data_IF_580319877167
#
_entry.id   IF_580319877167
#
_cell.length_a   1.000
_cell.length_b   1.000
_cell.length_c   1.000
_cell.angle_alpha   90.00
_cell.angle_beta   90.00
_cell.angle_gamma   90.00
#
_symmetry.space_group_name_H-M   'P 1'
#
loop_
_entity.id
_entity.type
_entity.pdbx_description
1 polymer ?
#
# COMPACT_ATOMS: atom_id res chain seq x y z
N UNK A 1 -18.92 14.54 11.59
CA UNK A 1 -19.02 15.20 10.29
C UNK A 1 -19.25 13.91 9.79
N UNK A 2 -20.36 14.09 8.40
CA UNK A 2 -20.82 13.00 7.71
C UNK A 2 -20.26 13.28 6.33
N UNK A 3 -20.64 12.44 5.32
CA UNK A 3 -20.67 12.67 3.89
C UNK A 3 -22.04 13.13 3.23
N UNK A 4 -21.34 14.18 2.71
CA UNK A 4 -22.64 14.87 1.89
C UNK A 4 -22.63 14.37 0.32
N UNK A 5 -23.71 13.74 -0.14
CA UNK A 5 -24.28 13.14 -1.09
C UNK A 5 -25.25 14.35 -1.79
N UNK A 6 -24.69 14.49 -3.24
CA UNK A 6 -25.50 15.61 -4.25
C UNK A 6 -26.03 14.55 -5.45
N UNK A 7 -27.69 14.29 -5.04
CA UNK A 7 -28.48 14.04 -6.24
C UNK A 7 -28.55 14.41 -7.46
N UNK A 8 -28.19 14.71 -8.31
CA UNK A 8 -28.60 15.50 -9.18
C UNK A 8 -29.49 15.19 -10.12
N UNK A 9 -29.93 15.93 -10.34
CA UNK A 9 -31.15 16.03 -11.57
C UNK A 9 -31.15 16.86 -12.54
N UNK A 10 -31.57 16.39 -13.81
CA UNK A 10 -31.66 17.41 -14.94
C UNK A 10 -33.06 18.11 -14.51
N UNK A 11 -32.90 18.93 -15.38
CA UNK A 11 -34.30 20.12 -15.34
C UNK A 11 -35.65 19.73 -15.79
N UNK A 12 -34.81 18.49 -17.17
CA UNK A 12 -36.17 17.95 -17.66
C UNK A 12 -36.91 17.34 -16.77
N UNK A 13 -36.37 16.50 -16.12
CA UNK A 13 -36.66 15.17 -14.97
C UNK A 13 -37.61 15.91 -13.70
N UNK A 14 -37.34 16.96 -13.06
CA UNK A 14 -37.96 17.80 -12.56
C UNK A 14 -39.40 18.14 -12.61
N UNK A 15 -38.93 18.81 -13.63
CA UNK A 15 -40.36 19.06 -14.87
C UNK A 15 -40.99 18.26 -14.83
N UNK A 16 -40.46 16.97 -15.70
CA UNK A 16 -42.01 15.67 -15.58
C UNK A 16 -42.10 15.58 -14.10
N UNK A 17 -41.63 15.35 -12.99
CA UNK A 17 -42.00 15.26 -11.73
C UNK A 17 -43.07 16.04 -11.39
N UNK A 18 -42.60 16.95 -11.48
CA UNK A 18 -43.60 18.13 -10.64
C UNK A 18 -45.06 19.09 -11.75
N UNK A 19 -44.40 18.69 -12.92
CA UNK A 19 -45.53 19.42 -13.71
C UNK A 19 -47.37 19.25 -13.13
N UNK A 20 -47.87 18.58 -11.98
CA UNK A 20 -48.77 18.44 -11.55
C UNK A 20 -48.74 18.71 -10.18
N UNK A 21 -47.98 19.65 -10.11
CA UNK A 21 -47.43 19.88 -7.93
C UNK A 21 -48.34 21.33 -8.28
N UNK A 22 -49.29 21.34 -7.88
CA UNK A 22 -49.79 22.57 -7.52
C UNK A 22 -49.60 23.65 -5.79
N UNK A 23 -48.69 23.15 -5.44
CA UNK A 23 -47.62 23.33 -3.79
C UNK A 23 -46.85 23.89 -4.24
N UNK A 24 -46.12 24.17 -5.09
CA UNK A 24 -45.40 25.10 -5.40
C UNK A 24 -45.18 26.57 -6.25
N UNK A 25 -45.30 27.57 -5.43
CA UNK A 25 -45.58 28.82 -5.68
C UNK A 25 -44.62 29.56 -6.83
N UNK A 26 -43.29 28.57 -6.95
CA UNK A 26 -41.67 29.23 -7.67
C UNK A 26 -41.95 28.50 -8.97
N UNK A 27 -43.34 27.26 -9.47
CA UNK A 27 -43.60 26.84 -10.32
C UNK A 27 -44.76 27.34 -11.15
N UNK A 28 -45.54 28.56 -10.61
CA UNK A 28 -46.96 28.97 -11.08
C UNK A 28 -46.49 30.14 -11.88
N UNK A 29 -46.01 29.81 -13.04
CA UNK A 29 -45.36 30.70 -14.00
C UNK A 29 -45.57 30.12 -15.35
N UNK A 30 -45.75 31.47 -16.22
CA UNK A 30 -45.61 30.98 -17.70
C UNK A 30 -45.05 29.90 -18.65
N UNK A 31 -43.35 29.91 -17.73
CA UNK A 31 -42.56 28.35 -18.57
C UNK A 31 -41.97 28.14 -17.02
N UNK A 32 -42.67 27.02 -16.27
CA UNK A 32 -41.80 26.65 -15.10
C UNK A 32 -40.73 25.71 -15.31
N UNK A 33 -40.77 25.37 -17.04
CA UNK A 33 -39.36 24.25 -16.90
C UNK A 33 -38.08 25.48 -17.01
N UNK A 34 -38.29 26.68 -18.04
CA UNK A 34 -36.83 27.51 -18.12
C UNK A 34 -36.74 28.24 -16.39
N UNK A 35 -38.08 28.42 -15.95
CA UNK A 35 -37.75 28.43 -14.46
C UNK A 35 -36.75 27.73 -13.49
N UNK A 36 -36.97 26.33 -13.69
CA UNK A 36 -36.32 25.14 -12.91
C UNK A 36 -34.83 25.54 -13.74
N UNK A 37 -34.52 25.44 -14.87
CA UNK A 37 -33.02 25.79 -15.52
C UNK A 37 -32.44 26.87 -14.61
N UNK A 38 -32.94 27.26 -15.00
CA UNK A 38 -31.94 28.99 -13.74
C UNK A 38 -32.11 28.36 -12.57
N UNK A 39 -32.99 28.03 -11.65
CA UNK A 39 -32.94 27.93 -10.31
C UNK A 39 -31.89 26.73 -10.41
N UNK A 40 -31.57 26.01 -11.14
CA UNK A 40 -30.64 24.46 -11.47
C UNK A 40 -29.36 25.00 -11.63
N UNK A 41 -29.36 25.94 -12.62
CA UNK A 41 -28.01 26.81 -12.77
C UNK A 41 -27.38 27.38 -11.71
N UNK A 42 -28.06 27.78 -11.14
CA UNK A 42 -27.33 28.51 -9.69
C UNK A 42 -27.23 27.67 -8.64
N UNK A 43 -27.97 26.64 -8.46
CA UNK A 43 -27.37 25.69 -7.04
C UNK A 43 -27.19 24.89 -7.45
N UNK A 44 -26.91 24.29 -8.91
CA UNK A 44 -25.62 23.15 -9.10
C UNK A 44 -24.46 23.47 -8.91
N UNK A 45 -23.66 24.74 -9.02
CA UNK A 45 -22.66 25.00 -8.25
C UNK A 45 -22.39 24.81 -6.92
N UNK A 46 -22.81 25.04 -5.94
CA UNK A 46 -22.96 25.76 -4.56
C UNK A 46 -23.45 23.90 -4.10
N UNK A 47 -24.32 23.35 -4.57
CA UNK A 47 -24.31 21.28 -4.12
C UNK A 47 -23.48 20.89 -4.72
N UNK A 48 -22.81 21.10 -5.93
CA UNK A 48 -21.22 20.18 -6.33
C UNK A 48 -20.47 20.94 -5.19
N UNK A 49 -20.01 22.09 -5.24
CA UNK A 49 -18.82 22.67 -4.19
C UNK A 49 -19.32 22.13 -2.94
N UNK A 50 -20.14 21.55 -1.84
CA UNK A 50 -20.67 21.37 -0.92
C UNK A 50 -20.72 19.42 -0.87
N UNK A 51 -20.66 18.96 -1.73
CA UNK A 51 -20.99 17.48 -1.90
C UNK A 51 -19.57 16.64 -2.03
N UNK A 52 -18.98 15.63 -1.48
CA UNK A 52 -18.43 14.57 -1.08
C UNK A 52 -18.52 13.55 -2.23
N UNK A 53 -20.01 13.40 -2.71
CA UNK A 53 -19.97 12.26 -3.59
C UNK A 53 -21.19 13.09 -4.49
N UNK A 54 -21.34 13.03 -5.98
CA UNK A 54 -22.31 13.26 -7.07
C UNK A 54 -23.04 11.87 -7.73
N UNK A 55 -23.88 12.38 -7.84
CA UNK A 55 -24.66 11.25 -8.50
C UNK A 55 -25.92 11.48 -9.82
N UNK A 56 -25.96 11.29 -10.48
CA UNK A 56 -26.31 11.37 -11.81
C UNK A 56 -27.97 10.48 -11.28
N UNK A 57 -28.82 10.73 -10.88
CA UNK A 57 -30.24 10.12 -10.79
C UNK A 57 -31.45 9.94 -12.08
N UNK A 58 -31.07 10.67 -12.96
CA UNK A 58 -31.79 10.51 -14.48
C UNK A 58 -32.13 9.61 -14.83
N UNK A 59 -33.59 8.73 -14.62
CA UNK A 59 -34.11 7.93 -15.43
C UNK A 59 -33.21 6.30 -14.86
N UNK A 60 -32.79 6.47 -13.77
CA UNK A 60 -31.81 5.49 -13.32
C UNK A 60 -33.06 4.71 -12.04
N UNK A 61 -32.68 3.35 -11.75
CA UNK A 61 -33.05 2.59 -10.79
C UNK A 61 -32.77 2.51 -9.69
N UNK A 62 -33.36 2.89 -8.47
CA UNK A 62 -33.14 3.30 -7.10
C UNK A 62 -31.64 2.16 -6.25
N UNK A 63 -32.23 0.99 -7.18
CA UNK A 63 -31.16 -0.10 -6.50
C UNK A 63 -29.60 0.41 -7.03
N UNK A 64 -29.74 0.92 -8.41
CA UNK A 64 -28.74 1.08 -9.26
C UNK A 64 -27.79 2.04 -8.33
N UNK A 65 -28.18 3.20 -8.14
CA UNK A 65 -27.83 4.12 -7.20
C UNK A 65 -27.64 4.16 -5.64
N UNK A 66 -27.91 2.97 -5.07
CA UNK A 66 -27.76 2.83 -4.24
C UNK A 66 -26.54 2.05 -3.76
N UNK A 67 -26.51 0.86 -4.99
CA UNK A 67 -25.11 0.11 -5.15
C UNK A 67 -23.82 0.82 -5.76
N UNK A 68 -23.39 1.71 -6.54
CA UNK A 68 -23.37 2.95 -6.80
C UNK A 68 -22.73 3.42 -6.01
N UNK A 69 -23.48 4.11 -5.06
CA UNK A 69 -23.40 5.05 -3.62
C UNK A 69 -22.77 3.91 -2.72
N UNK A 70 -23.11 2.60 -2.50
CA UNK A 70 -22.03 1.93 -1.91
C UNK A 70 -20.88 1.61 -1.92
N UNK A 71 -20.49 1.52 -3.44
CA UNK A 71 -19.20 1.26 -4.27
C UNK A 71 -18.51 2.57 -3.82
N UNK A 72 -18.96 4.06 -3.83
CA UNK A 72 -18.19 5.22 -3.86
C UNK A 72 -17.79 5.94 -2.16
N UNK A 73 -19.06 5.28 -1.60
CA UNK A 73 -18.43 5.54 -0.51
C UNK A 73 -17.28 4.58 0.18
N UNK A 74 -17.63 3.50 0.10
CA UNK A 74 -16.25 2.91 0.12
C UNK A 74 -15.09 2.96 -0.49
N UNK A 75 -14.83 3.60 -1.18
CA UNK A 75 -13.32 4.12 -1.81
C UNK A 75 -13.36 5.15 -1.18
N UNK A 76 -14.20 6.13 -0.74
CA UNK A 76 -13.73 7.72 0.12
C UNK A 76 -13.26 6.87 1.57
N UNK A 77 -13.27 5.58 1.82
CA UNK A 77 -13.47 5.38 3.24
C UNK A 77 -11.69 4.75 2.92
N UNK A 78 -11.38 4.08 2.17
CA UNK A 78 -10.04 3.27 1.76
C UNK A 78 -9.38 4.32 1.31
N UNK A 79 -9.25 5.38 1.12
CA UNK A 79 -8.60 6.64 0.57
C UNK A 79 -8.22 7.28 2.05
N UNK A 80 -9.41 7.39 2.92
CA UNK A 80 -9.15 8.07 4.18
C UNK A 80 -8.50 7.53 4.75
N UNK A 81 -8.82 6.11 5.02
CA UNK A 81 -7.86 4.87 5.81
C UNK A 81 -6.46 5.04 5.33
N UNK A 82 -6.77 5.04 4.13
CA UNK A 82 -4.71 5.30 3.24
C UNK A 82 -3.78 6.31 4.10
N UNK A 83 -4.90 7.48 4.03
CA UNK A 83 -3.97 8.96 4.51
C UNK A 83 -4.09 8.99 5.95
N UNK A 84 -4.59 8.35 6.59
CA UNK A 84 -4.88 8.30 8.52
C UNK A 84 -3.97 7.27 8.48
N UNK A 85 -3.52 6.37 7.68
CA UNK A 85 -2.42 5.21 8.12
C UNK A 85 -1.10 5.77 8.80
N UNK A 86 -0.58 5.81 9.92
CA UNK A 86 0.89 6.22 9.83
C UNK A 86 2.23 5.31 9.15
N UNK A 87 2.76 6.07 8.47
CA UNK A 87 4.14 5.26 7.40
C UNK A 87 4.52 4.16 8.53
N UNK A 88 4.83 3.40 8.09
CA UNK A 88 5.78 2.05 8.66
C UNK A 88 6.76 2.35 8.37
N UNK A 89 7.93 2.41 9.17
CA UNK A 89 9.38 2.20 9.20
C UNK A 89 9.58 1.21 9.19
N UNK A 90 10.16 0.50 7.56
CA UNK A 90 10.69 -0.65 7.39
C UNK A 90 12.61 -0.66 7.11
N UNK A 91 13.24 -1.31 7.77
CA UNK A 91 14.12 -1.57 7.16
C UNK A 91 14.80 -3.14 6.33
N UNK A 92 15.37 -2.76 5.73
CA UNK A 92 16.00 -3.93 4.32
C UNK A 92 17.59 -4.21 4.95
N UNK A 93 17.91 -5.00 5.20
CA UNK A 93 19.41 -5.29 5.58
C UNK A 93 19.88 -5.98 4.43
N UNK A 94 21.06 -6.06 3.73
CA UNK A 94 21.02 -6.89 2.78
C UNK A 94 23.08 -6.84 3.28
N UNK A 95 23.64 -8.47 3.16
CA UNK A 95 24.38 -8.95 4.09
C UNK A 95 25.91 -9.20 2.66
N UNK A 96 26.57 -10.04 3.16
CA UNK A 96 27.66 -10.03 2.16
C UNK A 96 27.39 -10.46 1.07
N UNK A 97 28.40 -9.58 -0.20
CA UNK A 97 28.41 -9.43 -1.59
C UNK A 97 26.80 -9.35 -2.01
N UNK A 98 25.72 -8.94 -1.69
CA UNK A 98 24.59 -8.59 -2.43
C UNK A 98 24.69 -7.41 -2.75
N UNK A 99 25.73 -6.67 -2.48
CA UNK A 99 26.04 -5.21 -3.19
C UNK A 99 26.96 -5.33 -4.73
N UNK A 100 26.97 -7.07 -4.62
CA UNK A 100 27.67 -7.28 -6.13
C UNK A 100 26.60 -8.04 -7.05
N UNK A 101 25.42 -7.81 -6.76
CA UNK A 101 24.61 -8.66 -7.56
C UNK A 101 24.72 -8.01 -8.96
N UNK A 102 24.35 -8.89 -9.87
CA UNK A 102 24.45 -8.73 -11.56
C UNK A 102 26.28 -8.47 -11.78
N UNK A 103 26.87 -8.76 -11.25
CA UNK A 103 28.08 -9.03 -11.44
C UNK A 103 28.30 -10.53 -10.88
N UNK A 104 28.68 -10.69 -10.08
CA UNK A 104 29.00 -12.40 -9.63
C UNK A 104 27.74 -13.11 -10.17
N UNK A 105 27.65 -14.17 -10.38
CA UNK A 105 27.46 -15.96 -10.79
C UNK A 105 25.51 -15.33 -11.21
N UNK A 106 25.71 -14.84 -12.23
CA UNK A 106 24.35 -13.70 -13.18
C UNK A 106 23.67 -15.54 -13.63
N UNK A 107 24.17 -16.74 -13.63
CA UNK A 107 23.67 -18.09 -13.93
C UNK A 107 22.48 -17.91 -12.76
N UNK A 108 22.60 -17.54 -11.12
CA UNK A 108 21.99 -18.16 -10.18
C UNK A 108 21.25 -16.44 -9.65
N UNK A 109 21.34 -15.57 -9.94
CA UNK A 109 21.39 -14.33 -9.63
C UNK A 109 20.40 -13.30 -10.45
N UNK A 110 20.48 -14.13 -12.05
CA UNK A 110 20.22 -13.05 -13.07
C UNK A 110 20.99 -11.86 -13.21
N UNK A 111 20.75 -10.86 -14.24
CA UNK A 111 21.35 -9.94 -14.49
C UNK A 111 21.12 -8.87 -14.30
N UNK A 112 20.13 -8.62 -13.28
CA UNK A 112 19.31 -7.38 -12.30
C UNK A 112 20.44 -7.10 -11.52
N UNK A 113 21.31 -6.06 -11.40
CA UNK A 113 22.51 -5.36 -10.01
C UNK A 113 21.71 -4.86 -8.89
N UNK A 114 22.57 -4.51 -8.18
CA UNK A 114 22.37 -3.90 -6.96
C UNK A 114 21.53 -2.45 -7.16
N UNK A 115 21.69 -1.87 -7.94
CA UNK A 115 21.20 -0.34 -8.12
C UNK A 115 19.27 -0.78 -8.61
N UNK A 116 19.44 -1.56 -9.27
CA UNK A 116 17.76 -2.47 -9.93
C UNK A 116 17.32 -3.15 -8.50
N UNK A 117 18.00 -3.47 -7.62
CA UNK A 117 17.08 -3.66 -6.32
C UNK A 117 16.62 -2.54 -5.93
N UNK A 118 17.48 -1.34 -5.39
CA UNK A 118 17.02 0.07 -4.92
C UNK A 118 15.91 0.21 -5.26
N UNK A 119 16.14 0.66 -7.17
CA UNK A 119 15.08 0.97 -7.20
C UNK A 119 13.65 0.74 -7.32
N UNK A 120 13.76 -1.03 -7.10
CA UNK A 120 12.50 -1.67 -7.14
C UNK A 120 11.93 -1.24 -5.52
N UNK A 121 12.98 -1.17 -4.51
CA UNK A 121 12.47 -1.02 -3.08
C UNK A 121 11.82 0.40 -2.93
N UNK A 122 12.84 1.94 -3.53
CA UNK A 122 12.18 2.91 -3.35
C UNK A 122 10.97 2.80 -4.30
N UNK A 123 10.65 2.25 -5.42
CA UNK A 123 9.12 2.63 -6.31
C UNK A 123 8.67 1.68 -5.03
N UNK A 124 8.78 1.16 -3.91
CA UNK A 124 7.42 0.09 -3.72
C UNK A 124 7.08 1.10 -2.27
N UNK A 125 8.61 2.08 -1.97
CA UNK A 125 8.06 2.63 -0.93
C UNK A 125 7.04 3.91 -1.38
N UNK A 126 7.40 4.61 -2.63
CA UNK A 126 6.69 5.36 -3.03
C UNK A 126 4.82 4.68 -3.45
N UNK A 127 5.22 3.33 -3.91
CA UNK A 127 3.53 3.13 -4.19
C UNK A 127 3.00 3.10 -3.07
N UNK A 128 3.60 2.46 -1.89
CA UNK A 128 2.68 2.08 -0.56
C UNK A 128 2.67 3.39 0.26
N UNK A 129 3.87 3.95 -0.15
CA UNK A 129 3.35 5.59 1.25
C UNK A 129 4.70 5.15 2.43
N UNK A 130 5.10 3.92 2.35
CA UNK A 130 6.43 3.78 3.59
C UNK A 130 7.27 3.88 3.92
N UNK A 131 8.18 4.11 4.86
CA UNK A 131 9.16 4.59 5.17
C UNK A 131 10.18 3.60 4.71
N UNK A 132 11.40 2.59 3.94
CA UNK A 132 12.14 1.88 3.54
C UNK A 132 13.28 2.71 3.38
N UNK A 133 14.09 1.93 4.42
CA UNK A 133 15.55 2.41 4.82
C UNK A 133 16.38 1.13 4.20
N UNK A 134 17.06 1.30 3.47
CA UNK A 134 17.87 -0.40 3.03
C UNK A 134 19.53 -0.12 3.42
N UNK A 135 20.14 -1.20 3.98
CA UNK A 135 21.49 -0.88 4.85
C UNK A 135 21.74 -2.36 4.37
N UNK A 136 23.54 -2.15 3.54
CA UNK A 136 24.24 -3.43 3.62
C UNK A 136 25.54 -3.30 3.38
N UNK A 137 26.04 -4.64 4.19
CA UNK A 137 27.60 -4.68 4.99
C UNK A 137 27.73 -5.76 4.54
N UNK A 138 29.33 -6.44 4.07
CA UNK A 138 29.70 -7.33 4.45
C UNK A 138 30.56 -7.86 5.53
N UNK A 139 29.69 -6.92 6.55
CA UNK A 139 30.43 -6.72 7.81
C UNK A 139 29.63 -7.83 8.97
N UNK A 140 29.64 -8.70 9.72
CA UNK A 140 29.10 -9.41 10.43
C UNK A 140 28.38 -8.52 11.65
N UNK A 141 29.67 -8.19 12.35
CA UNK A 141 29.23 -6.86 13.59
C UNK A 141 28.48 -5.74 12.94
N UNK A 142 28.66 -5.01 12.23
CA UNK A 142 28.06 -3.80 11.49
C UNK A 142 26.37 -4.65 11.14
N UNK A 143 26.18 -5.82 10.62
CA UNK A 143 25.07 -6.03 10.62
C UNK A 143 24.50 -5.92 12.11
N UNK A 144 25.00 -6.49 12.82
CA UNK A 144 24.58 -7.03 14.38
C UNK A 144 24.50 -5.41 15.13
N UNK A 145 24.74 -4.79 14.71
CA UNK A 145 24.84 -3.12 15.52
C UNK A 145 23.02 -2.15 14.55
N UNK A 146 23.17 -2.64 13.50
CA UNK A 146 22.42 -1.96 12.72
C UNK A 146 21.08 -2.56 12.93
N UNK A 147 21.09 -4.13 13.66
CA UNK A 147 19.49 -4.76 13.72
C UNK A 147 19.21 -4.41 15.10
N UNK A 148 20.48 -3.96 15.99
CA UNK A 148 20.41 -3.21 17.36
C UNK A 148 19.97 -1.86 17.24
N UNK A 149 20.59 -1.26 16.61
CA UNK A 149 19.90 0.13 16.40
C UNK A 149 18.09 0.20 15.99
N UNK A 150 17.95 -0.77 14.79
CA UNK A 150 16.37 -0.28 14.95
C UNK A 150 15.69 -0.73 16.26
N UNK A 151 15.91 -1.22 17.48
CA UNK A 151 15.62 -1.20 18.45
C UNK A 151 14.73 -0.40 19.11
N UNK A 152 15.93 1.14 18.78
CA UNK A 152 15.77 2.91 18.80
C UNK A 152 15.02 3.44 18.61
N UNK A 153 15.25 3.17 17.24
CA UNK A 153 15.38 3.89 15.68
C UNK A 153 13.78 4.94 15.35
N UNK A 154 12.82 3.78 15.81
CA UNK A 154 11.36 3.67 15.02
C UNK A 154 10.94 2.83 14.21
N UNK A 155 12.11 1.90 14.01
CA UNK A 155 11.95 0.76 12.70
C UNK A 155 10.70 -0.23 12.94
N UNK A 156 9.60 -0.72 12.92
CA UNK A 156 8.70 -1.29 12.65
C UNK A 156 8.61 -2.48 11.90
N UNK A 157 9.56 -3.16 11.33
CA UNK A 157 9.85 -4.19 10.40
C UNK A 157 11.02 -4.49 9.61
N UNK A 158 11.39 -5.65 9.82
CA UNK A 158 12.96 -5.73 9.25
C UNK A 158 12.55 -6.79 8.00
N UNK A 159 13.09 -7.00 6.98
CA UNK A 159 13.48 -7.62 5.74
C UNK A 159 15.06 -7.91 5.82
N UNK A 160 15.56 -9.15 5.97
CA UNK A 160 17.03 -9.51 6.04
C UNK A 160 17.13 -10.88 5.14
N UNK A 161 18.19 -10.01 4.48
CA UNK A 161 18.92 -10.91 3.53
C UNK A 161 20.54 -11.28 3.81
N UNK A 162 20.75 -12.43 4.80
CA UNK A 162 21.86 -12.30 5.58
C UNK A 162 22.93 -12.82 4.58
N UNK A 163 22.62 -13.21 3.34
CA UNK A 163 23.79 -13.88 2.26
C UNK A 163 23.82 -15.04 3.10
N UNK A 164 25.67 -14.94 2.89
CA UNK A 164 26.53 -16.56 3.62
C UNK A 164 26.24 -16.67 4.88
N UNK A 165 25.74 -15.47 5.85
CA UNK A 165 25.99 -15.33 7.24
C UNK A 165 24.73 -16.35 7.79
N UNK A 166 23.48 -16.32 6.78
CA UNK A 166 22.69 -17.26 7.53
C UNK A 166 22.87 -18.98 7.45
N UNK A 167 23.84 -19.35 7.14
CA UNK A 167 23.91 -20.45 7.19
C UNK A 167 25.14 -20.96 8.32
N UNK A 168 25.93 -20.01 9.14
CA UNK A 168 26.28 -20.34 10.16
C UNK A 168 26.27 -19.06 11.66
N UNK A 169 26.11 -17.89 10.94
CA UNK A 169 25.87 -16.96 11.69
C UNK A 169 24.92 -17.18 13.35
N UNK A 170 25.49 -17.61 14.10
CA UNK A 170 24.47 -17.43 15.36
C UNK A 170 24.45 -16.22 16.29
N UNK A 171 25.45 -15.34 15.81
CA UNK A 171 25.63 -14.27 16.38
C UNK A 171 24.72 -13.03 15.84
N UNK A 172 24.47 -13.21 14.47
CA UNK A 172 23.07 -12.10 14.20
C UNK A 172 22.01 -13.08 13.84
N UNK A 173 21.78 -14.14 14.51
CA UNK A 173 20.54 -15.13 14.99
C UNK A 173 20.11 -14.49 16.08
N UNK A 174 21.31 -14.20 17.17
CA UNK A 174 20.63 -13.90 18.24
C UNK A 174 21.03 -12.70 18.85
N UNK A 175 21.60 -11.48 17.47
CA UNK A 175 20.57 -10.28 17.17
C UNK A 175 19.49 -9.72 17.22
N UNK A 176 19.24 -10.64 16.13
CA UNK A 176 17.61 -10.64 15.08
C UNK A 176 16.33 -11.43 16.60
N UNK A 177 17.05 -12.09 17.62
CA UNK A 177 16.29 -12.86 18.62
C UNK A 177 16.03 -11.73 19.44
N UNK A 178 16.84 -10.57 19.93
CA UNK A 178 16.89 -9.66 20.93
C UNK A 178 15.98 -8.42 20.60
N UNK A 179 15.71 -8.42 19.59
CA UNK A 179 14.76 -7.30 18.94
C UNK A 179 13.35 -7.47 18.36
N UNK A 180 12.02 -7.29 19.82
CA UNK A 180 10.44 -7.73 19.20
C UNK A 180 9.96 -7.01 18.00
N UNK A 181 10.92 -7.15 17.26
CA UNK A 181 10.10 -6.36 15.65
C UNK A 181 9.96 -7.47 14.80
N UNK A 182 9.32 -6.93 14.20
CA UNK A 182 8.10 -8.33 12.98
C UNK A 182 9.59 -8.22 12.01
N UNK A 183 10.09 -9.28 11.82
CA UNK A 183 11.22 -9.89 10.66
C UNK A 183 10.82 -10.43 9.71
N UNK A 184 11.50 -10.95 8.69
CA UNK A 184 11.54 -11.67 7.48
C UNK A 184 12.80 -12.02 6.92
N UNK A 185 12.90 -13.01 6.79
CA UNK A 185 13.83 -13.51 6.36
C UNK A 185 13.91 -13.60 4.63
N UNK A 186 14.67 -13.05 3.94
CA UNK A 186 14.60 -13.57 2.17
C UNK A 186 16.21 -14.21 1.35
N UNK A 187 15.58 -14.49 0.56
CA UNK A 187 17.21 -15.05 -0.34
C UNK A 187 16.45 -15.10 -1.89
N UNK A 188 17.15 -14.61 -2.79
CA UNK A 188 17.01 -14.75 -4.06
C UNK A 188 17.01 -15.96 -4.70
N UNK A 189 17.90 -16.91 -4.17
CA UNK A 189 17.96 -18.21 -4.98
C UNK A 189 17.09 -18.89 -4.14
N UNK A 190 16.66 -19.93 -4.46
CA UNK A 190 16.31 -21.23 -3.91
C UNK A 190 17.78 -22.41 -2.97
N UNK A 191 17.62 -21.70 -1.94
CA UNK A 191 19.04 -22.24 -0.69
C UNK A 191 18.26 -23.87 -0.82
N UNK A 192 17.71 -24.59 -0.78
CA UNK A 192 16.93 -25.77 -0.64
C UNK A 192 18.13 -26.49 -1.93
N UNK A 193 18.02 -26.15 -3.26
CA UNK A 193 18.13 -26.90 -4.42
C UNK A 193 19.87 -26.44 -4.34
N UNK A 194 20.80 -25.59 -2.89
CA UNK A 194 21.93 -25.14 -3.30
C UNK A 194 22.91 -26.63 -2.41
N UNK A 195 24.33 -26.85 -2.30
CA UNK A 195 24.95 -27.37 -1.40
C UNK A 195 24.44 -27.73 -0.66
N UNK A 196 25.07 -28.50 0.19
CA UNK A 196 24.37 -29.37 1.44
C UNK A 196 24.25 -28.22 2.47
N UNK A 197 25.14 -27.68 2.72
CA UNK A 197 25.23 -26.62 3.90
C UNK A 197 24.90 -25.16 3.61
N UNK A 198 24.58 -25.18 2.62
CA UNK A 198 23.86 -23.96 2.65
C UNK A 198 22.31 -24.14 2.36
N UNK A 199 21.91 -25.79 2.79
CA UNK A 199 19.82 -25.96 3.33
C UNK A 199 19.88 -25.67 4.32
N UNK A 200 20.45 -25.49 5.21
CA UNK A 200 20.27 -24.65 6.59
C UNK A 200 20.07 -23.34 6.65
N UNK A 201 19.53 -22.66 7.31
CA UNK A 201 19.24 -20.88 7.45
C UNK A 201 19.07 -21.22 9.29
N UNK A 202 20.24 -20.76 10.05
CA UNK A 202 20.43 -20.92 11.86
C UNK A 202 19.41 -19.56 12.02
N UNK A 203 19.29 -18.68 10.76
CA UNK A 203 18.38 -17.10 11.01
C UNK A 203 17.15 -17.53 10.94
N UNK A 204 16.32 -17.91 10.38
CA UNK A 204 15.42 -18.17 10.21
C UNK A 204 14.48 -18.23 10.94
N UNK A 205 14.87 -19.63 11.91
CA UNK A 205 13.73 -20.08 13.10
C UNK A 205 13.71 -18.61 13.83
N UNK A 206 14.14 -17.50 13.83
CA UNK A 206 13.84 -16.29 14.97
C UNK A 206 13.22 -15.11 14.28
N UNK A 207 12.85 -15.69 12.76
CA UNK A 207 11.79 -14.73 11.72
C UNK A 207 10.57 -15.07 11.82
N UNK A 208 9.39 -13.95 11.57
CA UNK A 208 8.43 -14.70 11.43
C UNK A 208 7.84 -15.34 10.37
N UNK A 209 8.84 -15.17 8.96
CA UNK A 209 8.79 -15.59 7.78
C UNK A 209 10.01 -15.75 7.18
N UNK A 210 10.08 -16.93 5.82
CA UNK A 210 11.32 -17.27 5.45
C UNK A 210 10.55 -17.28 3.85
N UNK A 211 11.17 -16.40 2.80
CA UNK A 211 10.98 -16.46 1.46
C UNK A 211 12.50 -16.39 0.87
N UNK A 212 12.43 -18.05 -0.05
CA UNK A 212 13.22 -17.66 -1.19
C UNK A 212 12.89 -18.18 -2.08
N UNK A 213 13.92 -18.26 -3.48
CA UNK A 213 13.72 -18.65 -4.39
C UNK A 213 12.36 -17.45 -5.75
N UNK A 214 12.16 -16.70 -5.25
CA UNK A 214 11.57 -14.89 -5.50
C UNK A 214 11.99 -14.86 -6.12
N UNK A 215 13.63 -14.79 -6.76
CA UNK A 215 14.24 -13.44 -7.49
C UNK A 215 14.11 -12.24 -6.26
N UNK A 216 14.09 -11.36 -7.29
CA UNK A 216 14.12 -9.96 -6.05
C UNK A 216 12.69 -9.55 -5.64
N UNK A 217 11.48 -10.19 -6.25
CA UNK A 217 10.26 -9.93 -5.85
C UNK A 217 9.99 -10.84 -4.36
N UNK A 218 11.36 -11.35 -4.18
CA UNK A 218 10.90 -11.65 -2.39
C UNK A 218 11.11 -10.36 -1.64
N UNK A 219 11.94 -9.45 -1.83
CA UNK A 219 11.84 -8.45 -1.24
C UNK A 219 10.34 -7.83 -0.79
N UNK A 220 9.70 -7.51 -2.26
CA UNK A 220 8.53 -6.61 -1.99
C UNK A 220 7.40 -7.81 -1.75
N UNK A 221 7.36 -9.16 -1.48
CA UNK A 221 6.31 -10.33 -0.94
C UNK A 221 6.94 -9.68 0.77
N UNK A 222 8.47 -9.34 0.91
CA UNK A 222 8.28 -9.36 2.36
C UNK A 222 8.21 -8.13 3.10
N UNK A 223 8.26 -7.07 1.92
CA UNK A 223 7.59 -5.53 2.82
C UNK A 223 6.06 -5.56 2.81
N UNK A 224 5.06 -6.56 1.71
CA UNK A 224 4.09 -6.92 1.60
C UNK A 224 3.55 -7.63 3.22
N UNK A 225 4.39 -8.58 3.23
CA UNK A 225 3.90 -9.42 4.31
C UNK A 225 4.50 -8.58 5.85
N UNK A 226 5.13 -7.61 6.06
CA UNK A 226 5.09 -6.59 7.28
C UNK A 226 4.15 -5.77 7.47
N UNK A 227 4.02 -5.21 6.25
CA UNK A 227 2.78 -4.23 6.13
C UNK A 227 1.17 -5.41 6.35
N UNK A 228 0.99 -6.40 6.33
CA UNK A 228 -0.48 -6.53 6.26
C UNK A 228 -0.64 -7.18 7.66
N UNK A 229 0.68 -7.94 8.55
CA UNK A 229 0.69 -8.09 9.84
C UNK A 229 1.48 -7.60 10.45
N UNK A 230 1.10 -5.86 10.39
CA UNK A 230 1.52 -4.99 11.85
C UNK A 230 0.49 -4.83 12.66
N UNK A 231 0.90 -5.11 13.44
CA UNK A 231 0.60 -5.28 15.14
C UNK A 231 -0.12 -3.58 15.75
#
# INVERSE_FOLDING_TARGET
CGTVVYLRVSPEVVYGRLKNDTTRPLLQCEDPLTRIRELLEIRDKIYAECADIILDVDNRHSDELAEELQLQLRKQKDIQRKKERKKMKILVINGPNLNFLGIREKKIYGTQDYQYLLDLIDKKAKETGEEIQVFQSNHEGAIIDRIQEAYSDGTEGIVINPGAYTHYSYAIRDALASVDIPKVEIHISDITSREEFRKISVTAPVCNRQIYGQGLDGYLQAIDFLRENRQ
#
